data_IF_055066667131
#
_entry.id   IF_055066667131
#
_cell.length_a   1.000
_cell.length_b   1.000
_cell.length_c   1.000
_cell.angle_alpha   90.00
_cell.angle_beta   90.00
_cell.angle_gamma   90.00
#
_symmetry.space_group_name_H-M   'P 1'
#
loop_
_entity.id
_entity.type
_entity.pdbx_description
1 polymer ?
#
# COMPACT_ATOMS: atom_id res chain seq x y z
N UNK A 1 4.51 1.12 23.28
CA UNK A 1 3.24 0.67 22.18
C UNK A 1 2.05 1.76 22.59
N UNK A 2 1.95 2.09 23.86
CA UNK A 2 0.86 2.92 24.11
C UNK A 2 1.38 4.26 22.71
N UNK A 3 2.16 5.02 22.77
CA UNK A 3 2.87 5.49 21.45
C UNK A 3 2.89 5.21 20.31
N UNK A 4 2.61 4.63 19.88
CA UNK A 4 2.33 4.01 18.22
C UNK A 4 0.86 4.02 18.20
N UNK A 5 0.23 3.42 19.31
CA UNK A 5 -1.34 3.86 18.77
C UNK A 5 -1.54 4.98 19.28
N UNK A 6 -1.34 6.27 19.96
CA UNK A 6 -1.36 7.23 19.84
C UNK A 6 -1.14 7.55 18.53
N UNK A 7 0.14 7.99 17.88
CA UNK A 7 0.47 7.62 16.90
C UNK A 7 -0.38 7.88 15.31
N UNK A 8 -1.54 6.73 15.45
CA UNK A 8 -1.98 5.92 14.74
C UNK A 8 -3.39 6.45 14.16
N UNK A 9 -3.74 7.21 15.84
CA UNK A 9 -5.10 7.56 16.35
C UNK A 9 -5.10 9.57 15.62
N UNK A 10 -4.09 10.13 16.26
CA UNK A 10 -4.22 10.96 16.12
C UNK A 10 -4.88 11.84 14.50
N UNK A 11 -4.70 11.33 13.05
CA UNK A 11 -5.06 11.95 11.97
C UNK A 11 -6.29 11.87 12.14
N UNK A 12 -6.95 10.52 12.89
CA UNK A 12 -8.54 10.17 12.22
C UNK A 12 -9.82 11.75 12.57
N UNK A 13 -9.05 12.56 14.13
CA UNK A 13 -9.98 13.56 14.63
C UNK A 13 -9.60 14.67 14.10
N UNK A 14 -9.09 14.83 12.98
CA UNK A 14 -8.99 16.21 12.32
C UNK A 14 -9.56 15.80 10.59
N UNK A 15 -9.87 14.71 10.72
CA UNK A 15 -10.04 14.88 8.98
C UNK A 15 -11.34 15.54 8.20
N UNK A 16 -10.90 16.62 7.66
CA UNK A 16 -11.79 17.70 7.03
C UNK A 16 -12.17 16.99 5.57
N UNK A 17 -13.51 16.87 5.28
CA UNK A 17 -13.48 16.15 3.88
C UNK A 17 -13.16 16.93 2.48
N UNK A 18 -12.13 16.93 2.34
CA UNK A 18 -11.38 17.76 1.21
C UNK A 18 -11.47 16.61 -0.06
N UNK A 19 -12.14 16.09 -0.29
CA UNK A 19 -11.89 14.88 -1.41
C UNK A 19 -12.18 15.64 -2.56
N UNK A 20 -13.39 16.46 -2.57
CA UNK A 20 -14.01 16.96 -4.19
C UNK A 20 -12.84 18.65 -4.44
N UNK A 21 -12.13 18.80 -3.34
CA UNK A 21 -11.08 20.15 -3.55
C UNK A 21 -9.71 19.89 -4.28
N UNK A 22 -9.29 19.03 -4.80
CA UNK A 22 -8.23 18.40 -5.63
C UNK A 22 -8.57 17.38 -6.31
N UNK A 23 -8.35 17.80 -7.58
CA UNK A 23 -8.94 16.72 -8.69
C UNK A 23 -7.25 16.63 -8.91
N UNK A 24 -7.07 15.16 -9.73
CA UNK A 24 -5.98 15.28 -10.69
C UNK A 24 -5.48 15.99 -11.69
N UNK A 25 -4.11 16.34 -11.51
CA UNK A 25 -4.09 18.20 -12.45
C UNK A 25 -3.68 17.76 -13.68
N UNK A 26 -4.20 16.69 -14.21
CA UNK A 26 -4.52 16.43 -16.08
C UNK A 26 -6.00 16.70 -16.37
N UNK A 27 -7.07 16.54 -15.16
CA UNK A 27 -8.20 16.63 -15.56
C UNK A 27 -8.80 17.05 -14.59
N UNK A 28 -8.23 18.16 -13.78
CA UNK A 28 -8.40 19.58 -12.53
C UNK A 28 -9.56 20.57 -13.71
N UNK A 29 -9.13 20.92 -14.61
CA UNK A 29 -9.65 22.32 -15.00
C UNK A 29 -11.05 21.73 -15.71
N UNK A 30 -11.46 20.49 -16.19
CA UNK A 30 -12.47 20.16 -16.61
C UNK A 30 -13.30 19.83 -15.56
N UNK A 31 -13.05 18.70 -14.43
CA UNK A 31 -14.06 18.38 -13.45
C UNK A 31 -14.01 19.55 -12.46
N UNK A 32 -13.46 20.54 -12.51
CA UNK A 32 -13.27 21.77 -11.61
C UNK A 32 -14.52 22.61 -11.91
N UNK A 33 -14.38 22.74 -13.37
CA UNK A 33 -15.23 23.65 -14.13
C UNK A 33 -17.17 22.50 -13.83
N UNK A 34 -17.04 21.52 -13.98
CA UNK A 34 -18.51 20.65 -13.68
C UNK A 34 -18.67 20.68 -12.08
N UNK A 35 -18.00 20.63 -11.26
CA UNK A 35 -18.48 20.90 -9.95
C UNK A 35 -18.76 22.22 -9.47
N UNK A 36 -18.19 23.19 -9.87
CA UNK A 36 -18.17 24.65 -9.84
C UNK A 36 -19.73 25.24 -10.99
N UNK A 37 -20.05 24.59 -11.43
CA UNK A 37 -21.03 24.53 -12.73
C UNK A 37 -22.18 23.99 -12.41
N UNK A 38 -22.47 23.14 -13.17
CA UNK A 38 -23.98 21.88 -12.79
C UNK A 38 -23.73 21.29 -11.53
N UNK A 39 -23.42 20.56 -11.11
CA UNK A 39 -23.61 20.09 -9.43
C UNK A 39 -22.53 21.20 -8.34
N UNK A 40 -22.82 22.25 -7.96
CA UNK A 40 -22.34 23.35 -7.26
C UNK A 40 -23.51 22.93 -6.34
N UNK A 41 -24.57 22.58 -6.52
CA UNK A 41 -25.60 22.46 -5.02
C UNK A 41 -25.24 21.74 -4.41
N UNK A 42 -25.06 20.22 -5.29
CA UNK A 42 -24.73 18.96 -4.10
C UNK A 42 -22.78 19.56 -3.42
N UNK A 43 -21.94 20.16 -4.06
CA UNK A 43 -20.97 20.57 -3.44
C UNK A 43 -20.86 21.32 -2.22
N UNK A 44 -21.96 22.36 -1.88
CA UNK A 44 -22.21 23.27 -1.30
C UNK A 44 -22.35 22.49 0.26
N UNK A 45 -24.07 21.29 -0.44
CA UNK A 45 -24.54 20.47 0.31
C UNK A 45 -23.23 19.54 1.20
N UNK A 46 -22.26 18.93 0.70
CA UNK A 46 -21.35 18.30 0.85
C UNK A 46 -20.30 19.06 2.10
N UNK A 47 -20.25 20.47 1.25
CA UNK A 47 -19.81 21.46 2.53
C UNK A 47 -20.20 21.79 4.07
N UNK A 48 -21.52 21.70 3.76
CA UNK A 48 -22.25 21.83 4.69
C UNK A 48 -22.12 20.28 5.82
N UNK A 49 -21.60 19.19 5.38
CA UNK A 49 -20.99 17.84 5.98
C UNK A 49 -22.46 17.16 5.65
N UNK A 50 -23.58 17.21 4.90
CA UNK A 50 -24.39 15.87 4.45
C UNK A 50 -23.27 15.23 3.88
N UNK A 51 -24.23 13.79 3.88
CA UNK A 51 -23.88 12.79 3.32
C UNK A 51 -24.07 12.65 1.53
N UNK A 52 -23.97 13.53 0.79
CA UNK A 52 -24.52 13.77 -0.47
C UNK A 52 -23.00 13.08 -1.47
N UNK A 53 -22.27 12.42 -0.81
CA UNK A 53 -20.74 12.20 -1.33
C UNK A 53 -21.42 11.35 -2.78
N UNK A 54 -22.11 10.22 -3.05
CA UNK A 54 -22.59 9.28 -4.13
C UNK A 54 -23.30 10.52 -5.18
N UNK A 55 -24.35 11.30 -5.15
CA UNK A 55 -25.32 12.18 -5.45
C UNK A 55 -24.42 13.25 -6.28
N UNK A 56 -23.44 13.65 -5.52
CA UNK A 56 -22.38 14.89 -6.08
C UNK A 56 -21.14 14.25 -7.07
N UNK A 57 -20.71 12.81 -6.86
CA UNK A 57 -20.33 12.10 -7.57
C UNK A 57 -20.66 11.64 -8.91
N UNK A 58 -22.28 11.04 -8.84
CA UNK A 58 -23.04 10.63 -10.55
C UNK A 58 -23.18 11.82 -10.76
N UNK A 59 -23.45 13.13 -10.51
CA UNK A 59 -23.37 14.39 -11.16
C UNK A 59 -21.96 14.83 -11.91
N UNK A 60 -20.84 14.89 -10.81
CA UNK A 60 -19.72 14.66 -11.84
C UNK A 60 -19.68 13.79 -13.24
N UNK A 61 -20.06 12.80 -12.65
CA UNK A 61 -19.73 11.61 -13.68
C UNK A 61 -20.85 11.73 -14.78
N UNK A 62 -21.71 12.05 -14.91
CA UNK A 62 -22.77 12.34 -15.97
C UNK A 62 -22.61 13.37 -17.17
N UNK A 63 -21.81 14.49 -15.93
CA UNK A 63 -21.48 15.50 -17.11
C UNK A 63 -19.84 15.55 -17.57
N UNK A 64 -19.21 14.60 -17.51
CA UNK A 64 -17.94 14.66 -17.74
C UNK A 64 -17.98 13.42 -18.76
N UNK A 65 -16.90 14.17 -19.99
CA UNK A 65 -17.28 13.15 -21.42
C UNK A 65 -16.26 11.66 -21.01
N UNK A 66 -16.64 11.05 -21.73
CA UNK A 66 -17.11 9.83 -22.15
C UNK A 66 -15.25 9.10 -22.02
N UNK A 67 -14.38 10.00 -22.36
CA UNK A 67 -12.84 9.87 -23.08
C UNK A 67 -12.10 9.93 -21.64
N UNK A 68 -12.94 10.82 -20.59
CA UNK A 68 -12.14 10.94 -19.31
C UNK A 68 -12.59 9.77 -18.05
N UNK A 69 -13.67 9.45 -18.70
CA UNK A 69 -13.74 8.27 -17.55
C UNK A 69 -13.17 6.94 -18.13
N UNK A 70 -13.29 7.07 -19.68
CA UNK A 70 -12.49 5.56 -20.18
C UNK A 70 -11.32 5.64 -19.67
N UNK A 71 -10.42 6.72 -19.54
CA UNK A 71 -9.15 7.01 -19.21
C UNK A 71 -8.78 6.74 -17.39
N UNK A 72 -9.88 6.83 -16.71
CA UNK A 72 -9.56 6.88 -15.28
C UNK A 72 -10.15 5.04 -14.86
N UNK A 73 -10.72 4.61 -15.25
CA UNK A 73 -11.38 3.24 -15.57
C UNK A 73 -10.10 2.47 -16.00
N UNK A 74 -9.40 2.73 -16.98
CA UNK A 74 -7.64 2.05 -17.21
C UNK A 74 -6.62 2.25 -16.19
N UNK A 75 -7.02 3.58 -15.36
CA UNK A 75 -6.19 3.68 -13.61
C UNK A 75 -6.54 2.74 -13.41
N UNK A 76 -7.62 2.56 -12.83
CA UNK A 76 -8.37 1.46 -11.87
C UNK A 76 -7.70 -0.03 -12.17
N UNK A 77 -7.21 -0.37 -13.52
CA UNK A 77 -6.82 -1.59 -13.91
C UNK A 77 -5.56 -1.83 -14.02
N UNK A 78 -4.62 -0.42 -13.62
CA UNK A 78 -3.46 -0.41 -13.15
C UNK A 78 -3.00 -0.66 -12.10
N UNK A 79 -4.02 0.10 -11.13
CA UNK A 79 -3.74 0.38 -9.68
C UNK A 79 -4.30 -1.20 -9.07
N UNK A 80 -5.19 -2.13 -9.74
CA UNK A 80 -5.65 -3.12 -9.47
C UNK A 80 -4.65 -4.34 -9.81
N UNK A 81 -3.30 -4.29 -10.66
CA UNK A 81 -2.37 -5.13 -10.86
C UNK A 81 -1.45 -4.88 -10.33
N UNK A 82 -1.25 -3.64 -9.46
CA UNK A 82 0.12 -2.86 -9.12
C UNK A 82 0.58 -4.12 -8.03
N UNK A 83 -0.13 -4.55 -6.68
CA UNK A 83 0.15 -5.46 -5.76
C UNK A 83 0.89 -6.62 -6.79
N UNK A 84 0.10 -7.47 -7.78
CA UNK A 84 0.60 -8.71 -8.06
C UNK A 84 1.67 -8.28 -8.80
N UNK A 85 2.40 -6.96 -9.54
CA UNK A 85 3.82 -6.93 -10.27
C UNK A 85 4.59 -6.53 -8.96
N UNK A 86 4.29 -5.84 -7.94
CA UNK A 86 5.17 -5.71 -6.90
C UNK A 86 5.50 -7.08 -6.16
N UNK A 87 4.93 -7.97 -5.93
CA UNK A 87 4.40 -9.09 -5.62
C UNK A 87 5.99 -10.27 -6.66
N UNK A 88 5.00 -9.73 -7.61
CA UNK A 88 6.96 -10.44 -8.95
C UNK A 88 7.80 -10.02 -8.13
N UNK A 89 8.29 -8.68 -8.55
CA UNK A 89 9.24 -8.12 -8.19
C UNK A 89 10.01 -8.00 -6.38
N UNK A 90 8.78 -8.78 -5.50
CA UNK A 90 9.16 -8.81 -4.20
C UNK A 90 10.34 -9.49 -4.18
N UNK A 91 11.28 -9.35 -3.30
CA UNK A 91 12.61 -10.08 -3.02
C UNK A 91 12.40 -10.99 -2.15
N UNK A 92 13.33 -12.74 -2.11
CA UNK A 92 12.84 -13.44 -1.27
C UNK A 92 12.83 -12.91 0.32
N UNK A 93 11.83 -14.15 1.13
CA UNK A 93 12.70 -13.65 2.57
C UNK A 93 14.16 -14.05 3.19
N UNK A 94 14.66 -15.25 2.00
CA UNK A 94 16.17 -15.48 2.44
C UNK A 94 16.50 -13.96 2.22
N UNK A 95 16.90 -13.50 1.20
CA UNK A 95 17.09 -12.47 0.83
C UNK A 95 17.20 -11.04 1.26
N UNK A 96 15.64 -10.70 2.24
CA UNK A 96 15.86 -10.02 3.41
C UNK A 96 16.63 -10.33 4.44
N UNK A 97 16.37 -11.61 5.04
CA UNK A 97 17.15 -11.92 6.16
C UNK A 97 18.52 -11.47 6.08
N UNK A 98 19.37 -12.08 4.59
CA UNK A 98 20.84 -11.81 4.46
C UNK A 98 20.84 -10.59 4.33
N UNK A 99 19.99 -9.25 3.94
CA UNK A 99 19.64 -8.21 4.10
C UNK A 99 19.93 -7.31 5.25
N UNK A 100 18.93 -8.06 6.44
CA UNK A 100 18.84 -7.92 7.89
C UNK A 100 19.99 -7.56 8.46
N UNK A 101 20.99 -8.42 8.50
CA UNK A 101 22.23 -8.36 8.98
C UNK A 101 23.07 -7.65 8.54
N UNK A 102 22.89 -7.22 7.22
CA UNK A 102 23.72 -6.11 7.18
C UNK A 102 23.55 -4.52 7.38
N UNK A 103 22.43 -4.30 7.29
CA UNK A 103 21.73 -3.05 7.56
C UNK A 103 20.25 -3.06 7.21
N UNK A 104 20.06 -3.22 9.21
CA UNK A 104 18.36 -3.68 9.76
C UNK A 104 17.61 -2.78 9.54
N UNK A 105 17.88 -1.12 9.68
CA UNK A 105 16.73 -0.38 9.05
C UNK A 105 16.12 -0.33 7.89
N UNK A 106 17.03 -0.90 6.92
CA UNK A 106 16.62 -0.96 5.22
C UNK A 106 16.06 -2.16 5.28
N UNK A 107 16.27 -2.96 5.87
CA UNK A 107 15.68 -4.65 5.97
C UNK A 107 14.04 -4.27 6.27
N UNK A 108 13.82 -3.48 7.38
CA UNK A 108 12.78 -3.33 8.09
C UNK A 108 11.86 -2.12 7.11
N UNK A 109 12.12 -1.71 6.81
CA UNK A 109 11.57 -0.57 5.62
C UNK A 109 11.01 -1.17 4.41
N UNK A 110 12.17 -2.29 3.83
CA UNK A 110 11.60 -3.39 3.16
C UNK A 110 10.23 -4.51 3.56
N UNK A 111 10.82 -4.77 4.34
CA UNK A 111 9.38 -5.89 4.99
C UNK A 111 8.51 -5.35 5.29
N UNK A 112 8.19 -3.94 5.94
CA UNK A 112 7.31 -3.24 6.50
C UNK A 112 6.59 -3.39 5.00
N UNK A 113 7.13 -2.87 3.86
CA UNK A 113 6.36 -2.36 2.16
C UNK A 113 6.23 -3.56 1.57
N UNK A 114 6.92 -4.59 1.61
CA UNK A 114 7.31 -5.88 0.84
C UNK A 114 5.77 -6.66 0.53
N UNK A 115 5.26 -7.05 -0.17
CA UNK A 115 5.01 -8.06 -0.09
C UNK A 115 5.53 -9.33 0.26
N UNK A 116 5.46 -10.12 1.62
CA UNK A 116 6.10 -10.99 2.07
C UNK A 116 6.22 -12.46 1.29
N UNK A 117 5.49 -12.73 0.08
CA UNK A 117 5.33 -13.68 0.03
C UNK A 117 5.21 -13.57 -2.09
N UNK A 118 6.89 -14.44 -2.45
CA UNK A 118 6.52 -14.38 -3.91
C UNK A 118 5.92 -15.63 -4.65
N UNK A 119 4.45 -15.61 -5.06
CA UNK A 119 4.26 -16.99 -5.40
C UNK A 119 4.73 -17.78 -6.48
N UNK A 120 5.81 -17.43 -7.27
CA UNK A 120 7.10 -18.62 -8.00
C UNK A 120 7.24 -19.48 -7.33
N UNK A 121 7.86 -18.81 -5.78
CA UNK A 121 8.62 -19.51 -5.13
C UNK A 121 8.03 -20.38 -4.26
N UNK A 122 6.35 -20.44 -3.98
CA UNK A 122 5.22 -21.05 -3.26
C UNK A 122 5.18 -22.53 -3.65
N UNK A 123 5.82 -22.74 -4.65
CA UNK A 123 5.30 -24.03 -5.42
C UNK A 123 6.82 -24.97 -5.32
N UNK A 124 8.04 -24.28 -4.89
CA UNK A 124 9.58 -24.90 -4.33
C UNK A 124 9.66 -24.50 -3.11
N UNK A 125 9.36 -25.66 -2.68
CA UNK A 125 9.95 -26.02 -0.82
C UNK A 125 10.98 -26.33 -0.92
N UNK A 126 11.42 -25.49 -0.40
CA UNK A 126 13.22 -25.50 -0.08
C UNK A 126 13.06 -26.69 0.86
N UNK A 127 13.54 -28.05 0.63
CA UNK A 127 13.46 -29.26 1.61
C UNK A 127 14.72 -28.96 2.79
N UNK A 128 14.15 -28.75 4.08
CA UNK A 128 15.08 -27.84 4.76
C UNK A 128 15.90 -29.07 5.46
N UNK A 129 15.70 -30.93 5.13
CA UNK A 129 15.92 -31.68 5.81
C UNK A 129 17.05 -31.56 4.80
N UNK A 130 17.10 -31.82 2.99
CA UNK A 130 18.33 -32.13 1.99
C UNK A 130 19.30 -30.81 2.17
N UNK A 131 19.26 -29.78 2.60
CA UNK A 131 19.72 -28.58 2.60
C UNK A 131 20.70 -28.77 4.62
N UNK A 132 20.12 -29.04 5.23
CA UNK A 132 20.83 -29.57 6.55
C UNK A 132 21.93 -30.38 6.36
N UNK A 133 21.60 -31.67 5.55
CA UNK A 133 22.30 -32.37 5.68
C UNK A 133 23.83 -32.52 4.69
N UNK A 134 23.63 -30.88 3.67
CA UNK A 134 24.72 -30.66 2.83
C UNK A 134 25.88 -29.80 3.75
N UNK A 135 24.89 -29.23 4.97
CA UNK A 135 25.74 -28.34 6.02
C UNK A 135 26.07 -29.24 7.32
N UNK A 136 25.57 -29.95 6.98
CA UNK A 136 26.73 -31.32 8.25
C UNK A 136 27.91 -31.37 7.54
N UNK A 137 28.75 -31.02 6.35
CA UNK A 137 29.74 -31.55 5.53
C UNK A 137 30.60 -30.50 6.81
N UNK A 138 30.63 -29.29 6.41
CA UNK A 138 30.70 -27.87 6.46
C UNK A 138 30.24 -26.88 7.20
N UNK A 139 30.67 -26.74 8.29
CA UNK A 139 30.66 -26.15 9.59
C UNK A 139 29.24 -25.45 10.35
N UNK A 140 28.95 -26.03 11.79
CA UNK A 140 28.48 -25.16 12.41
C UNK A 140 27.60 -24.01 12.39
N UNK A 141 26.53 -23.90 12.71
CA UNK A 141 25.80 -22.91 12.54
C UNK A 141 25.73 -21.84 13.94
N UNK A 142 26.54 -20.29 13.47
CA UNK A 142 26.98 -19.42 14.96
C UNK A 142 25.45 -19.31 14.79
N UNK A 143 25.32 -19.70 16.33
CA UNK A 143 24.38 -19.22 17.10
C UNK A 143 24.06 -18.10 17.21
N UNK A 144 22.37 -17.80 16.78
CA UNK A 144 21.58 -16.45 16.54
C UNK A 144 21.54 -16.38 18.57
N UNK A 145 22.35 -14.92 18.71
CA UNK A 145 22.33 -14.58 19.84
C UNK A 145 21.50 -14.25 20.52
N UNK A 146 20.64 -14.33 21.81
CA UNK A 146 19.44 -14.24 22.29
C UNK A 146 18.50 -13.24 22.14
N UNK A 147 19.31 -11.71 22.07
CA UNK A 147 19.00 -10.88 21.90
C UNK A 147 18.70 -10.67 20.26
N UNK A 148 19.16 -11.29 19.48
CA UNK A 148 18.25 -10.88 17.93
C UNK A 148 17.03 -11.42 17.84
N UNK A 149 17.10 -12.79 18.55
CA UNK A 149 15.82 -13.62 19.34
C UNK A 149 14.66 -12.55 19.19
N UNK A 150 14.95 -11.80 20.52
CA UNK A 150 14.02 -10.94 21.06
C UNK A 150 13.92 -9.87 20.41
N UNK A 151 14.10 -9.24 19.42
CA UNK A 151 13.66 -8.24 18.58
C UNK A 151 12.81 -8.72 17.68
N UNK A 152 12.82 -10.04 16.98
CA UNK A 152 11.87 -10.36 16.27
C UNK A 152 10.94 -10.79 17.06
N UNK A 153 10.57 -11.03 18.38
CA UNK A 153 9.22 -11.85 18.75
C UNK A 153 8.21 -10.13 19.55
N UNK A 154 9.24 -8.99 19.35
CA UNK A 154 8.31 -7.74 19.92
C UNK A 154 7.80 -6.76 18.46
N UNK A 155 8.38 -7.60 17.27
CA UNK A 155 7.43 -6.42 16.01
C UNK A 155 6.56 -7.48 16.17
#
# INVERSE_FOLDING_TARGET
>A
MLSFIVLCYVPAAFAKNTRFHHFFPVYRAALTEIRDGPCSEHFALQESGAEVCHDLLNCILEHTSEVIKGDIASGIVALGLMPTILTFLGSSTAETVLLSRRRPLLAFLIASGSPSVNPLRTFVYPNPIKELMKIEGHLAPTYFSLWQAAFVSIL
#
